data_IF_925653432762
#
_entry.id   IF_925653432762
#
_cell.length_a   1.000
_cell.length_b   1.000
_cell.length_c   1.000
_cell.angle_alpha   90.00
_cell.angle_beta   90.00
_cell.angle_gamma   90.00
#
_symmetry.space_group_name_H-M   'P 1'
#
loop_
_entity.id
_entity.type
_entity.pdbx_description
1 polymer ?
#
# COMPACT_ATOMS: atom_id res chain seq x y z
N UNK A 1 -0.10 -9.68 2.35
CA UNK A 1 1.29 -9.21 2.30
C UNK A 1 1.27 -8.35 3.16
N UNK A 2 2.25 -8.35 4.73
CA UNK A 2 2.74 -7.66 4.99
C UNK A 2 3.85 -7.55 5.40
N UNK A 3 4.66 -5.67 5.20
CA UNK A 3 6.04 -5.73 5.47
C UNK A 3 6.01 -4.86 6.68
N UNK A 4 6.57 -5.40 7.87
CA UNK A 4 7.18 -4.79 8.42
C UNK A 4 5.93 -3.91 10.19
N UNK A 5 6.75 -4.36 11.11
CA UNK A 5 6.04 -3.38 12.17
C UNK A 5 7.15 -2.72 12.97
N UNK A 6 6.44 -1.26 12.60
CA UNK A 6 7.27 -0.27 13.09
C UNK A 6 6.72 0.65 14.38
N UNK A 7 6.89 1.02 15.14
CA UNK A 7 6.85 1.29 16.43
C UNK A 7 5.35 2.07 17.15
N UNK A 8 4.84 2.28 16.09
CA UNK A 8 2.84 2.72 16.11
C UNK A 8 2.02 2.10 15.61
N UNK A 9 1.87 0.95 15.78
CA UNK A 9 0.85 0.37 15.34
C UNK A 9 -0.21 0.75 14.18
N UNK A 10 1.55 0.87 13.30
CA UNK A 10 0.67 1.07 11.24
C UNK A 10 1.23 0.24 10.55
N UNK A 11 0.80 -0.21 9.52
CA UNK A 11 1.12 -1.01 8.70
C UNK A 11 1.48 -0.74 7.46
N UNK A 12 2.67 -1.20 6.97
CA UNK A 12 3.21 -0.55 5.40
C UNK A 12 2.40 -1.50 4.43
N UNK A 13 1.34 -1.12 4.01
CA UNK A 13 0.70 -1.89 2.50
C UNK A 13 1.61 -1.70 1.64
N UNK A 14 1.85 -2.95 0.88
CA UNK A 14 2.57 -2.95 -0.63
C UNK A 14 1.83 -3.98 -1.02
N UNK A 15 0.68 -3.11 -2.32
CA UNK A 15 0.62 -4.34 -3.40
C UNK A 15 1.60 -3.68 -4.56
N UNK A 16 2.23 -4.61 -5.01
CA UNK A 16 3.37 -4.50 -6.43
C UNK A 16 2.13 -3.02 -7.76
N UNK A 17 2.30 -1.95 -7.60
CA UNK A 17 1.89 -0.78 -8.15
C UNK A 17 1.64 -1.60 -9.70
N UNK A 18 2.49 -2.04 -10.06
CA UNK A 18 2.33 -3.39 -11.57
C UNK A 18 0.80 -3.76 -11.40
N UNK A 19 0.64 -4.53 -10.31
CA UNK A 19 -0.15 -5.65 -10.69
C UNK A 19 -1.85 -4.91 -10.04
N UNK A 20 -1.86 -4.27 -8.89
CA UNK A 20 -3.12 -3.99 -8.55
C UNK A 20 -3.48 -2.16 -8.43
N UNK A 21 -2.12 -1.77 -8.74
CA UNK A 21 -3.08 -0.21 -8.64
C UNK A 21 -2.51 0.63 -7.07
N UNK A 22 -1.74 -0.23 -6.14
CA UNK A 22 -1.94 0.63 -5.09
C UNK A 22 -0.52 0.78 -4.49
N UNK A 23 -0.62 2.12 -4.82
CA UNK A 23 0.95 2.76 -4.07
C UNK A 23 1.01 2.42 -2.61
N UNK A 24 2.72 2.49 -2.53
CA UNK A 24 3.20 2.41 -0.93
C UNK A 24 2.42 3.28 -0.16
N UNK A 25 1.28 2.70 0.78
CA UNK A 25 0.83 3.81 1.67
C UNK A 25 0.71 3.04 3.07
N UNK A 26 0.39 3.90 3.91
CA UNK A 26 0.17 3.38 5.33
C UNK A 26 -1.41 3.64 5.85
N UNK A 27 -1.76 1.80 6.06
CA UNK A 27 -2.84 1.79 6.75
C UNK A 27 -3.07 1.30 8.22
N UNK A 28 -3.90 1.39 9.11
CA UNK A 28 -3.75 1.29 9.85
C UNK A 28 -4.39 -0.53 10.23
N UNK A 29 -4.10 -0.80 11.63
CA UNK A 29 -4.13 -2.75 11.09
C UNK A 29 -5.67 -3.20 11.20
N UNK A 30 -6.90 -2.39 12.01
CA UNK A 30 -8.13 -2.22 11.74
C UNK A 30 -8.71 -2.29 10.88
N UNK A 31 -8.37 -1.36 9.89
CA UNK A 31 -8.78 -1.76 8.60
C UNK A 31 -8.37 -2.95 7.50
N UNK A 32 -7.43 -3.99 7.80
CA UNK A 32 -7.05 -5.06 7.24
C UNK A 32 -7.22 -6.47 7.73
N UNK A 33 -7.84 -7.00 6.71
CA UNK A 33 -8.27 -8.56 6.75
C UNK A 33 -6.72 -9.10 6.41
N UNK A 34 -6.72 -10.01 7.35
CA UNK A 34 -4.91 -10.61 6.98
C UNK A 34 -5.60 -12.00 6.23
N UNK A 35 -4.86 -12.32 5.48
CA UNK A 35 -5.17 -13.61 5.26
C UNK A 35 -4.12 -15.19 5.25
N UNK A 36 -4.53 -15.72 5.40
CA UNK A 36 -3.09 -17.34 5.18
C UNK A 36 -2.31 -17.40 4.29
N UNK A 37 -2.86 -16.88 3.05
CA UNK A 37 -0.85 -16.72 2.46
C UNK A 37 0.01 -15.78 2.18
N UNK A 38 1.24 -16.41 2.84
CA UNK A 38 2.12 -16.23 3.59
C UNK A 38 3.50 -15.72 1.85
N UNK A 39 4.32 -14.98 1.63
CA UNK A 39 4.89 -14.88 1.00
C UNK A 39 6.24 -14.35 1.78
N UNK A 40 7.23 -15.08 1.27
CA UNK A 40 8.49 -15.05 2.35
C UNK A 40 9.06 -13.20 1.41
N UNK A 41 9.00 -12.63 2.60
CA UNK A 41 9.70 -11.34 2.30
C UNK A 41 11.09 -10.79 3.05
N UNK A 42 11.98 -11.70 3.41
CA UNK A 42 12.64 -11.71 4.16
C UNK A 42 14.02 -10.78 3.34
N UNK A 43 13.99 -11.02 2.22
CA UNK A 43 15.15 -10.21 0.61
C UNK A 43 14.46 -8.98 1.02
N UNK A 44 13.61 -8.44 1.23
CA UNK A 44 13.22 -7.17 0.62
C UNK A 44 13.80 -6.12 1.96
N UNK A 45 14.70 -5.26 1.13
CA UNK A 45 15.13 -3.71 2.23
C UNK A 45 14.24 -2.71 1.99
N UNK A 46 13.32 -2.48 3.12
CA UNK A 46 12.85 -0.79 3.24
C UNK A 46 13.63 -0.06 3.20
N UNK A 47 14.15 1.34 2.78
CA UNK A 47 14.74 2.49 2.22
C UNK A 47 14.57 3.00 3.55
N UNK A 48 15.48 3.68 4.34
CA UNK A 48 15.40 4.00 5.13
C UNK A 48 14.98 5.42 5.24
N UNK A 49 14.73 6.05 4.01
CA UNK A 49 13.63 7.12 3.72
C UNK A 49 12.52 7.45 4.29
N UNK A 50 12.09 5.91 4.05
CA UNK A 50 10.28 5.52 4.62
C UNK A 50 9.84 5.77 5.85
N UNK A 51 10.37 6.84 6.57
CA UNK A 51 9.92 7.50 7.59
C UNK A 51 8.29 8.01 8.40
N UNK A 52 7.47 8.02 9.19
CA UNK A 52 6.19 8.41 9.50
C UNK A 52 6.21 10.29 8.52
N UNK A 53 7.29 10.76 8.82
CA UNK A 53 7.64 12.18 8.12
C UNK A 53 7.07 12.09 6.31
N UNK A 54 7.84 10.97 5.96
CA UNK A 54 7.56 10.90 4.55
C UNK A 54 6.40 10.56 3.99
N UNK A 55 5.68 9.77 5.15
CA UNK A 55 3.75 9.64 4.69
C UNK A 55 2.88 11.07 4.93
N UNK A 56 3.41 11.81 5.89
CA UNK A 56 2.41 12.76 6.16
C UNK A 56 2.70 13.44 4.95
N UNK A 57 0.69 13.36 4.84
CA UNK A 57 0.04 14.65 4.46
C UNK A 57 0.76 16.30 4.06
N UNK A 58 1.18 17.04 3.22
CA UNK A 58 1.58 18.06 3.22
C UNK A 58 0.10 19.15 3.66
N UNK A 59 0.47 19.69 4.85
CA UNK A 59 -0.64 20.64 5.28
C UNK A 59 -0.89 21.81 4.63
N UNK A 60 -1.46 22.63 3.85
CA UNK A 60 -1.62 23.65 3.59
C UNK A 60 -2.38 24.64 4.23
N UNK A 61 -1.59 25.40 4.81
CA UNK A 61 -1.71 26.79 5.52
C UNK A 61 -2.00 27.98 4.26
N UNK A 62 -2.95 28.12 3.84
CA UNK A 62 -2.93 29.19 3.15
C UNK A 62 -2.37 30.60 3.91
N UNK A 63 -1.89 31.25 2.78
CA UNK A 63 -1.61 32.70 3.49
C UNK A 63 -2.71 33.46 3.55
N UNK A 64 -3.11 33.92 4.45
CA UNK A 64 -4.43 34.87 5.26
C UNK A 64 -5.14 34.95 3.64
N UNK A 65 -6.48 34.05 3.46
CA UNK A 65 -7.01 34.46 2.52
C UNK A 65 -8.20 34.95 2.85
N UNK A 66 -8.69 36.62 2.11
CA UNK A 66 -9.87 37.50 2.47
C UNK A 66 -10.81 36.57 2.31
N UNK A 67 -11.02 35.45 1.48
CA UNK A 67 -12.21 34.89 0.67
C UNK A 67 -12.40 33.03 0.72
N UNK A 68 -13.38 32.90 1.48
CA UNK A 68 -13.31 31.21 1.64
C UNK A 68 -13.76 30.80 0.46
N UNK A 69 -14.12 31.09 -0.45
CA UNK A 69 -13.81 30.37 -2.04
C UNK A 69 -13.16 30.03 -2.42
N UNK A 70 -11.87 30.79 -2.54
CA UNK A 70 -10.89 30.88 -3.57
C UNK A 70 -9.85 30.00 -2.76
N UNK A 71 -10.33 28.82 -2.13
CA UNK A 71 -9.79 27.47 -1.98
C UNK A 71 -8.82 27.14 -3.27
N UNK A 72 -7.92 27.33 -3.73
CA UNK A 72 -7.24 26.70 -4.37
C UNK A 72 -6.67 25.48 -4.54
N UNK A 73 -7.75 24.58 -5.35
CA UNK A 73 -7.65 23.05 -5.50
C UNK A 73 -6.09 22.76 -5.99
N UNK A 74 -5.06 22.47 -4.84
CA UNK A 74 -3.68 22.38 -5.59
C UNK A 74 -3.97 20.46 -5.79
N UNK A 75 -3.87 20.20 -7.13
CA UNK A 75 -3.75 18.91 -7.31
C UNK A 75 -2.49 18.09 -6.39
N UNK A 76 -2.69 16.98 -6.52
CA UNK A 76 -1.84 16.47 -5.15
C UNK A 76 -0.85 16.04 -6.46
N UNK A 77 0.18 16.41 -6.42
CA UNK A 77 1.22 16.15 -7.63
C UNK A 77 2.54 15.36 -6.89
N UNK A 78 2.76 14.34 -7.69
CA UNK A 78 3.19 12.84 -7.20
C UNK A 78 4.62 13.77 -7.37
N UNK A 79 6.02 13.60 -6.31
CA UNK A 79 7.21 13.90 -6.47
C UNK A 79 8.31 12.13 -7.02
N UNK A 80 9.00 13.12 -7.94
CA UNK A 80 9.96 11.65 -8.57
C UNK A 80 10.41 10.89 -7.54
N UNK A 81 10.85 11.40 -6.41
CA UNK A 81 11.44 10.75 -5.78
C UNK A 81 10.55 9.38 -4.87
N UNK A 82 9.25 9.84 -4.56
CA UNK A 82 8.32 9.20 -4.60
C UNK A 82 7.84 7.69 -5.60
N UNK A 83 7.87 7.91 -6.76
CA UNK A 83 8.25 7.23 -7.97
C UNK A 83 9.07 6.13 -7.94
N UNK A 84 10.48 6.42 -7.75
CA UNK A 84 11.75 5.78 -7.94
C UNK A 84 11.44 5.07 -6.67
N UNK A 85 11.19 5.23 -5.04
CA UNK A 85 11.46 4.41 -4.03
C UNK A 85 10.16 3.22 -4.25
N UNK A 86 8.98 3.59 -5.07
CA UNK A 86 8.01 2.32 -5.29
C UNK A 86 8.68 1.55 -6.44
N UNK A 87 9.32 2.09 -7.38
CA UNK A 87 9.85 0.90 -8.40
C UNK A 87 10.62 -0.08 -7.84
N UNK A 88 11.47 0.38 -7.01
CA UNK A 88 12.44 0.03 -6.36
C UNK A 88 11.79 -1.27 -5.25
N UNK A 89 10.80 -0.81 -4.80
CA UNK A 89 10.25 -1.93 -3.54
C UNK A 89 9.76 -2.81 -4.26
N UNK A 90 8.38 -2.06 -5.35
CA UNK A 90 7.72 -3.62 -6.21
C UNK A 90 8.38 -4.14 -7.37
N UNK A 91 9.89 -3.77 -7.59
CA UNK A 91 10.99 -4.86 -8.06
C UNK A 91 11.55 -6.07 -7.59
N UNK A 92 11.57 -5.88 -5.95
CA UNK A 92 11.76 -6.42 -5.04
C UNK A 92 10.84 -7.54 -4.72
N UNK A 93 9.54 -6.75 -4.70
CA UNK A 93 8.40 -7.66 -3.26
C UNK A 93 8.07 -8.71 -5.51
N UNK A 94 8.21 -8.32 -6.74
CA UNK A 94 7.61 -9.10 -7.71
C UNK A 94 8.87 -10.30 -7.85
N UNK A 95 10.02 -9.85 -7.71
CA UNK A 95 10.94 -10.63 -7.51
C UNK A 95 10.31 -12.11 -6.47
N UNK A 96 10.04 -12.00 -5.16
CA UNK A 96 9.58 -12.47 -4.23
C UNK A 96 8.08 -13.13 -4.71
N UNK A 97 7.24 -12.58 -5.25
CA UNK A 97 6.31 -13.27 -5.18
C UNK A 97 6.09 -14.27 -6.84
N UNK A 98 7.49 -14.04 -7.70
CA UNK A 98 7.95 -14.96 -9.02
C UNK A 98 8.22 -16.26 -8.50
N UNK A 99 9.04 -15.91 -7.40
CA UNK A 99 9.80 -17.87 -6.41
C UNK A 99 8.77 -18.38 -5.68
N UNK A 100 7.84 -17.72 -5.64
CA UNK A 100 6.68 -18.59 -4.70
C UNK A 100 6.35 -19.24 -6.19
N UNK A 101 5.85 -20.59 -5.36
CA UNK A 101 5.24 -21.45 -5.73
C UNK A 101 4.42 -20.85 -6.79
N UNK A 102 2.91 -20.56 -6.53
CA UNK A 102 1.73 -20.28 -6.84
C UNK A 102 1.89 -19.35 -7.47
N UNK A 103 3.20 -18.17 -7.51
CA UNK A 103 3.55 -17.25 -7.96
C UNK A 103 2.32 -16.25 -9.52
N UNK A 104 2.45 -17.36 -10.12
CA UNK A 104 0.94 -16.91 -11.40
C UNK A 104 -0.24 -16.63 -11.03
N UNK A 105 -0.11 -17.19 -9.68
CA UNK A 105 -1.88 -17.59 -9.29
C UNK A 105 -1.80 -16.59 -8.51
N UNK A 106 -1.18 -15.92 -7.48
CA UNK A 106 -1.17 -14.91 -6.57
C UNK A 106 -0.91 -13.17 -7.27
N UNK A 107 -0.71 -13.42 -8.49
CA UNK A 107 -0.35 -12.21 -9.69
C UNK A 107 -2.30 -12.09 -9.87
N UNK A 108 -2.65 -12.91 -10.39
CA UNK A 108 -4.11 -13.04 -10.62
C UNK A 108 -4.82 -12.50 -9.41
N UNK A 109 -4.61 -12.97 -8.19
CA UNK A 109 -5.16 -13.06 -7.22
C UNK A 109 -5.13 -11.55 -6.59
N UNK A 110 -4.02 -10.71 -6.72
CA UNK A 110 -3.61 -9.55 -6.11
C UNK A 110 -4.52 -8.71 -7.10
N UNK A 111 -4.63 -8.73 -8.36
CA UNK A 111 -5.21 -8.14 -9.19
C UNK A 111 -7.00 -8.02 -9.20
N UNK A 112 -7.23 -9.52 -8.49
CA UNK A 112 -9.00 -9.34 -8.29
C UNK A 112 -9.44 -8.40 -7.22
N UNK A 113 -10.51 -7.47 -7.55
CA UNK A 113 -10.91 -6.92 -5.83
C UNK A 113 -11.77 -7.83 -5.29
N UNK A 114 -11.49 -7.55 -3.56
CA UNK A 114 -12.27 -8.65 -2.76
C UNK A 114 -13.80 -7.96 -2.96
N UNK A 115 -14.69 -8.55 -2.98
CA UNK A 115 -16.39 -8.62 -2.91
C UNK A 115 -16.95 -9.85 -2.47
N UNK A 116 -18.39 -9.16 -1.69
CA UNK A 116 -19.20 -10.31 -1.54
C UNK A 116 -20.36 -10.91 -2.68
N UNK A 117 -19.93 -11.88 -3.22
CA UNK A 117 -21.51 -12.51 -4.13
C UNK A 117 -22.86 -12.51 -3.42
N UNK A 118 -23.71 -12.92 -3.50
CA UNK A 118 -24.82 -13.71 -3.20
C UNK A 118 -24.79 -14.82 -2.57
N UNK A 119 -25.22 -15.36 -1.25
CA UNK A 119 -24.76 -16.09 -0.29
C UNK A 119 -23.53 -16.22 0.03
N UNK A 120 -22.29 -15.62 -0.28
CA UNK A 120 -21.23 -15.60 0.52
C UNK A 120 -21.14 -14.41 1.83
N UNK A 121 -20.94 -15.49 3.45
CA UNK A 121 -21.14 -14.80 4.05
C UNK A 121 -19.38 -14.79 5.13
N UNK A 122 -19.36 -13.72 5.59
CA UNK A 122 -17.95 -13.41 5.98
C UNK A 122 -17.63 -14.80 7.38
N UNK A 123 -18.85 -15.17 8.21
CA UNK A 123 -18.55 -15.63 9.39
C UNK A 123 -18.42 -17.24 9.22
N UNK A 124 -18.67 -17.43 7.92
CA UNK A 124 -17.87 -18.85 7.01
C UNK A 124 -16.65 -18.72 6.43
N UNK A 125 -16.48 -17.46 5.97
CA UNK A 125 -15.46 -17.26 5.59
C UNK A 125 -13.80 -17.46 5.97
N UNK A 126 -12.71 -18.20 5.71
CA UNK A 126 -11.45 -18.30 6.46
C UNK A 126 -10.70 -17.70 5.77
N UNK A 127 -9.84 -16.58 6.34
CA UNK A 127 -8.91 -15.91 5.42
C UNK A 127 -7.77 -16.45 5.66
#
# INVERSE_FOLDING_TARGET
FLINHNILYLFTFLGPFSINGVPVRRIAQKFVLPTSTKIDVSGVKIPATMTDDYFKRTKYFGKEKKDIFEQGKQEYTLTDARKADQKTIDTAVLGSIKKHTDGKLLAGYLRTNFGLSKRQYPHNMVF
#
